data_IF_618740749219
#
_entry.id   IF_618740749219
#
_cell.length_a   1.000
_cell.length_b   1.000
_cell.length_c   1.000
_cell.angle_alpha   90.00
_cell.angle_beta   90.00
_cell.angle_gamma   90.00
#
_symmetry.space_group_name_H-M   'P 1'
#
loop_
_entity.id
_entity.type
_entity.pdbx_description
1 polymer ?
#
# COMPACT_ATOMS: atom_id res chain seq x y z
N UNK A 1 -3.24 16.13 -1.38
CA UNK A 1 -3.20 14.78 -2.08
C UNK A 1 -1.81 13.80 -1.21
N UNK A 2 -1.81 12.43 -1.25
CA UNK A 2 -0.59 11.68 -1.18
C UNK A 2 -0.39 10.79 -2.67
N UNK A 3 0.56 10.65 -2.79
CA UNK A 3 1.86 9.89 -3.90
C UNK A 3 2.36 8.94 -3.77
N UNK A 4 2.44 7.50 -3.97
CA UNK A 4 3.35 6.68 -3.89
C UNK A 4 4.26 6.92 -5.18
N UNK A 5 5.19 7.06 -4.46
CA UNK A 5 6.81 7.80 -5.83
C UNK A 5 7.67 5.55 -5.76
N UNK A 6 7.25 4.87 -6.57
CA UNK A 6 8.34 3.60 -7.01
C UNK A 6 9.33 4.02 -7.66
N UNK A 7 10.61 4.07 -7.35
CA UNK A 7 11.89 4.23 -8.10
C UNK A 7 12.45 2.67 -8.48
N UNK A 8 13.07 3.18 -9.76
CA UNK A 8 13.86 2.03 -10.78
C UNK A 8 14.84 2.56 -10.88
N UNK A 9 15.83 1.72 -10.08
CA UNK A 9 17.83 2.96 -10.69
C UNK A 9 17.72 2.27 -11.75
N UNK A 10 18.52 2.66 -12.79
CA UNK A 10 19.49 2.02 -14.28
C UNK A 10 20.11 1.67 -13.70
N UNK A 11 21.46 1.54 -12.33
CA UNK A 11 22.32 0.59 -11.89
C UNK A 11 22.13 -0.41 -11.59
N UNK A 12 23.07 -1.21 -11.66
CA UNK A 12 22.68 -2.99 -11.14
C UNK A 12 22.53 -2.66 -9.89
N UNK A 13 21.45 -3.87 -9.52
CA UNK A 13 20.90 -3.94 -8.02
C UNK A 13 22.12 -4.66 -7.39
N UNK A 14 21.96 -3.84 -6.07
CA UNK A 14 23.41 -3.62 -5.19
C UNK A 14 24.14 -2.84 -5.21
N UNK A 15 24.19 -2.07 -5.92
CA UNK A 15 25.31 -0.67 -6.69
C UNK A 15 25.15 -0.16 -5.37
N UNK A 16 25.96 0.22 -4.30
CA UNK A 16 25.97 1.47 -3.32
C UNK A 16 26.32 2.56 -4.33
N UNK A 17 25.49 3.57 -2.96
CA UNK A 17 25.57 5.50 -3.51
C UNK A 17 27.07 5.30 -2.80
N UNK A 18 27.36 6.46 -3.63
CA UNK A 18 28.64 7.12 -3.35
C UNK A 18 28.14 8.00 -2.17
N UNK A 19 29.43 8.38 -1.88
CA UNK A 19 29.56 9.38 -0.50
C UNK A 19 28.91 10.67 -0.76
N UNK A 20 29.02 11.30 -1.80
CA UNK A 20 28.64 12.17 -2.03
C UNK A 20 26.79 12.17 -2.34
N UNK A 21 26.32 11.20 -3.03
CA UNK A 21 25.08 10.93 -3.45
C UNK A 21 24.31 11.10 -2.07
N UNK A 22 24.88 10.22 -1.15
CA UNK A 22 24.38 9.79 0.23
C UNK A 22 24.04 11.40 0.81
N UNK A 23 25.03 12.02 0.86
CA UNK A 23 25.14 13.58 1.44
C UNK A 23 24.23 14.56 0.99
N UNK A 24 23.80 14.43 -0.43
CA UNK A 24 22.89 15.16 -1.33
C UNK A 24 21.44 14.71 -1.08
N UNK A 25 21.53 13.73 -0.91
CA UNK A 25 20.33 12.82 -0.86
C UNK A 25 20.11 12.74 0.47
N UNK A 26 20.45 12.82 1.85
CA UNK A 26 20.33 12.91 2.97
C UNK A 26 20.17 14.16 3.42
N UNK A 27 20.37 14.84 2.38
CA UNK A 27 19.84 16.88 2.62
C UNK A 27 18.63 17.13 2.30
N UNK A 28 18.12 16.59 0.93
CA UNK A 28 16.58 16.42 0.30
C UNK A 28 16.31 15.77 1.14
N UNK A 29 16.05 15.08 2.12
CA UNK A 29 15.13 14.16 2.55
C UNK A 29 14.71 14.86 3.66
N UNK A 30 15.76 15.43 4.58
CA UNK A 30 15.74 16.06 6.07
C UNK A 30 14.96 17.42 5.65
N UNK A 31 15.14 18.44 4.05
CA UNK A 31 14.55 19.70 3.52
C UNK A 31 12.94 18.73 3.53
N UNK A 32 12.70 17.83 2.38
CA UNK A 32 11.33 17.60 2.09
C UNK A 32 10.53 16.92 3.36
N UNK A 33 11.24 16.34 4.15
CA UNK A 33 10.52 16.16 5.75
C UNK A 33 9.86 17.45 6.39
N UNK A 34 10.86 17.99 6.89
CA UNK A 34 10.78 19.44 7.32
C UNK A 34 9.43 20.17 7.01
N UNK A 35 9.59 20.34 5.54
CA UNK A 35 8.61 21.18 5.07
C UNK A 35 6.89 20.48 4.66
N UNK A 36 7.55 19.22 4.90
CA UNK A 36 6.18 17.98 5.31
C UNK A 36 6.01 17.76 3.54
N UNK A 37 6.34 17.61 2.66
CA UNK A 37 6.52 17.22 1.33
C UNK A 37 6.60 15.94 1.53
N UNK A 38 7.53 15.40 2.17
CA UNK A 38 8.09 14.09 2.41
C UNK A 38 7.23 13.35 3.98
N UNK A 39 6.42 12.41 3.80
CA UNK A 39 5.84 11.49 4.61
C UNK A 39 6.92 10.40 5.09
N UNK A 40 7.35 9.90 4.28
CA UNK A 40 7.95 8.25 4.05
C UNK A 40 9.11 8.59 2.97
N UNK A 41 10.31 7.70 3.27
CA UNK A 41 10.78 7.25 1.86
C UNK A 41 11.90 5.58 2.72
N UNK A 42 11.91 5.00 1.64
CA UNK A 42 12.79 3.96 2.27
C UNK A 42 13.75 3.26 1.04
N UNK A 43 15.20 3.16 1.12
CA UNK A 43 15.38 1.98 0.09
C UNK A 43 14.83 0.54 0.69
N UNK A 44 14.88 -0.11 -0.95
CA UNK A 44 14.43 -1.48 -1.04
C UNK A 44 16.01 -2.41 -1.13
N UNK A 45 15.58 -3.53 -0.18
CA UNK A 45 17.04 -4.48 -0.12
C UNK A 45 16.74 -5.17 -1.61
N UNK A 46 17.34 -5.90 -1.85
CA UNK A 46 17.31 -6.76 -3.40
C UNK A 46 16.82 -7.77 -3.05
N UNK A 47 15.42 -7.73 -4.64
CA UNK A 47 14.38 -8.62 -4.36
C UNK A 47 14.38 -9.91 -4.37
N UNK A 48 15.54 -10.10 -4.75
CA UNK A 48 16.04 -11.40 -4.30
C UNK A 48 15.96 -11.95 -2.72
N UNK A 49 16.19 -11.18 -1.76
CA UNK A 49 15.96 -11.37 -0.41
C UNK A 49 14.55 -11.38 0.34
N UNK A 50 13.58 -10.99 -0.90
CA UNK A 50 12.46 -10.98 -0.58
C UNK A 50 11.42 -12.21 -0.33
N UNK A 51 10.07 -12.27 -0.57
CA UNK A 51 9.41 -13.25 -0.44
C UNK A 51 8.00 -12.63 -1.58
N UNK A 52 7.38 -14.03 -1.81
CA UNK A 52 5.61 -13.12 -2.36
C UNK A 52 5.20 -14.86 -1.67
N UNK A 53 4.06 -13.99 -1.27
CA UNK A 53 2.90 -14.61 -0.38
C UNK A 53 1.62 -14.32 -1.34
N UNK A 54 1.24 -15.72 -1.64
CA UNK A 54 -0.25 -16.03 -2.45
C UNK A 54 -1.29 -16.82 -1.58
N UNK A 55 -2.19 -16.07 -1.88
CA UNK A 55 -3.26 -16.89 -1.48
C UNK A 55 -4.31 -17.01 -2.62
N UNK A 56 -4.70 -17.85 -2.42
CA UNK A 56 -5.65 -18.79 -3.47
C UNK A 56 -6.68 -19.94 -3.32
N UNK A 57 -8.22 -19.54 -3.40
CA UNK A 57 -8.93 -20.85 -3.42
C UNK A 57 -8.64 -21.30 -1.65
N UNK A 58 -8.33 -20.15 -0.85
CA UNK A 58 -8.32 -20.73 0.73
C UNK A 58 -6.33 -20.79 0.72
N UNK A 59 -5.78 -21.37 0.00
CA UNK A 59 -4.49 -21.42 0.57
C UNK A 59 -3.52 -20.60 0.27
N UNK A 60 -2.65 -21.03 1.29
CA UNK A 60 -0.92 -20.06 1.14
C UNK A 60 0.21 -20.85 0.00
N UNK A 61 0.47 -19.98 -0.72
CA UNK A 61 2.02 -20.12 -1.40
C UNK A 61 2.74 -18.93 -1.04
N UNK A 62 3.84 -19.51 -0.59
CA UNK A 62 5.22 -19.06 -0.28
C UNK A 62 6.29 -18.86 -1.94
N UNK A 63 6.77 -18.29 -1.95
CA UNK A 63 7.50 -18.26 -2.97
C UNK A 63 8.86 -17.61 -3.23
N UNK A 64 10.08 -17.59 -3.02
CA UNK A 64 11.15 -16.87 -2.76
C UNK A 64 11.44 -15.58 -3.99
N UNK A 65 11.76 -14.70 -4.20
CA UNK A 65 12.54 -13.60 -5.46
C UNK A 65 11.36 -13.27 -5.57
N UNK A 66 11.50 -12.28 -6.69
CA UNK A 66 10.91 -11.26 -7.33
C UNK A 66 9.51 -11.60 -7.89
N UNK A 67 8.92 -10.95 -8.53
CA UNK A 67 7.42 -11.08 -9.82
C UNK A 67 8.43 -12.49 -10.78
N UNK A 68 7.90 -13.19 -10.95
CA UNK A 68 8.24 -13.79 -11.90
C UNK A 68 8.23 -13.08 -13.41
N UNK A 69 7.58 -12.21 -13.48
CA UNK A 69 6.92 -11.39 -14.25
C UNK A 69 7.76 -9.68 -14.64
N UNK A 70 8.42 -9.67 -13.62
CA UNK A 70 8.83 -7.99 -13.14
C UNK A 70 10.59 -8.43 -13.01
N UNK A 71 10.79 -8.44 -14.34
CA UNK A 71 12.04 -7.33 -14.96
C UNK A 71 12.30 -6.10 -14.23
N UNK A 72 11.37 -5.86 -12.62
CA UNK A 72 11.50 -4.30 -12.61
C UNK A 72 11.88 -4.71 -11.29
N UNK A 73 12.99 -3.91 -10.86
CA UNK A 73 13.59 -4.18 -9.59
C UNK A 73 13.42 -3.11 -9.13
N UNK A 74 12.92 -2.96 -7.89
CA UNK A 74 12.20 -1.29 -7.30
C UNK A 74 13.38 -0.95 -6.39
N UNK A 75 13.88 -0.21 -6.33
CA UNK A 75 15.16 0.30 -5.66
C UNK A 75 14.80 1.30 -4.60
N UNK A 76 13.72 1.41 -4.42
CA UNK A 76 12.88 2.11 -2.88
C UNK A 76 11.60 2.80 -3.01
N UNK A 77 10.67 3.38 -2.05
CA UNK A 77 9.46 4.13 -2.64
C UNK A 77 9.52 5.32 -1.42
N UNK A 78 9.04 6.42 -2.11
CA UNK A 78 8.48 7.20 -1.43
C UNK A 78 7.51 7.86 -1.12
N UNK A 79 6.59 8.05 0.00
CA UNK A 79 5.74 9.01 -0.05
C UNK A 79 4.93 10.32 0.48
N UNK A 80 5.17 10.87 -0.88
CA UNK A 80 4.57 12.48 -0.60
C UNK A 80 3.58 13.02 -0.47
N UNK A 81 3.23 14.14 0.35
CA UNK A 81 2.39 14.96 0.00
C UNK A 81 2.50 16.45 -1.23
N UNK A 82 1.42 16.36 -2.15
CA UNK A 82 1.25 17.72 -2.88
C UNK A 82 -0.19 17.89 -3.01
N UNK A 83 -0.35 19.24 -4.18
CA UNK A 83 -1.27 19.63 -4.17
C UNK A 83 -1.88 19.00 -5.16
N UNK A 84 -0.86 18.74 -6.39
CA UNK A 84 -1.63 17.92 -7.64
C UNK A 84 -0.23 17.12 -8.00
N UNK A 85 -0.85 16.48 -9.01
CA UNK A 85 -0.04 14.95 -9.49
C UNK A 85 1.27 15.94 -10.29
N UNK A 86 1.21 17.11 -10.92
CA UNK A 86 2.17 17.65 -11.41
C UNK A 86 3.29 18.29 -10.56
N UNK A 87 2.76 18.97 -9.13
CA UNK A 87 3.51 18.90 -7.87
C UNK A 87 4.69 18.28 -7.73
N UNK A 88 4.07 16.89 -7.56
CA UNK A 88 3.90 15.59 -6.88
C UNK A 88 5.37 14.73 -8.24
N UNK A 89 5.15 15.20 -9.76
CA UNK A 89 6.49 15.08 -10.29
C UNK A 89 7.21 16.21 -10.27
N UNK A 90 7.11 17.35 -9.85
CA UNK A 90 8.40 18.10 -9.62
C UNK A 90 9.22 17.61 -8.60
N UNK A 91 8.67 17.08 -7.81
CA UNK A 91 9.23 16.36 -6.76
C UNK A 91 10.15 15.56 -7.15
N UNK A 92 9.71 14.65 -7.50
CA UNK A 92 10.16 13.46 -7.96
C UNK A 92 11.48 13.76 -9.53
N UNK A 93 11.25 14.43 -9.83
CA UNK A 93 12.58 15.26 -10.72
C UNK A 93 13.42 15.30 -9.93
N UNK A 94 13.16 16.21 -8.51
CA UNK A 94 14.30 16.45 -7.69
C UNK A 94 15.05 15.86 -7.40
N UNK A 95 14.43 14.51 -6.83
CA UNK A 95 14.61 13.14 -6.48
C UNK A 95 15.60 12.92 -7.73
N UNK A 96 14.93 12.37 -8.36
CA UNK A 96 16.14 12.00 -9.54
C UNK A 96 17.39 12.79 -9.96
N UNK A 97 17.27 13.74 -9.62
CA UNK A 97 18.48 14.56 -10.31
C UNK A 97 19.73 14.43 -9.69
N UNK A 98 19.24 13.87 -7.99
CA UNK A 98 20.89 13.26 -7.40
C UNK A 98 20.73 11.68 -7.06
N UNK A 99 19.73 11.07 -7.54
CA UNK A 99 19.31 9.68 -7.41
C UNK A 99 20.21 9.27 -8.68
N UNK A 100 20.11 9.57 -9.74
CA UNK A 100 20.90 9.25 -11.24
C UNK A 100 19.42 8.95 -11.86
N UNK A 101 20.46 8.41 -12.90
CA UNK A 101 19.36 7.59 -13.63
C UNK A 101 18.59 6.75 -13.57
N UNK A 102 17.50 6.73 -13.47
CA UNK A 102 16.26 5.91 -13.73
C UNK A 102 15.00 6.02 -13.77
N UNK A 103 13.61 5.46 -13.31
CA UNK A 103 12.40 6.10 -13.16
C UNK A 103 11.49 6.01 -11.87
N UNK A 104 10.54 6.62 -11.92
CA UNK A 104 9.63 6.78 -11.12
C UNK A 104 8.49 6.81 -11.35
N UNK A 105 7.76 5.56 -10.82
CA UNK A 105 6.12 5.78 -11.12
C UNK A 105 5.60 6.59 -10.07
N UNK A 106 4.87 7.78 -10.39
CA UNK A 106 3.97 8.06 -9.23
C UNK A 106 2.69 8.23 -9.49
N UNK A 107 2.20 7.21 -8.24
CA UNK A 107 0.74 6.99 -8.44
C UNK A 107 -0.13 7.51 -6.85
N UNK A 108 -1.21 8.33 -7.50
CA UNK A 108 -2.07 8.82 -6.22
C UNK A 108 -2.65 7.45 -5.49
N UNK A 109 -2.32 8.13 -4.09
CA UNK A 109 -3.06 6.92 -3.07
C UNK A 109 -4.69 7.43 -3.04
N UNK A 110 -5.32 6.56 -2.82
CA UNK A 110 -6.66 7.15 -1.88
C UNK A 110 -6.36 7.39 -0.84
N UNK A 111 -7.29 8.88 -0.34
CA UNK A 111 -7.36 9.06 1.20
C UNK A 111 -8.55 9.28 1.60
N UNK A 112 -8.74 8.85 3.28
CA UNK A 112 -10.59 8.84 3.58
C UNK A 112 -11.05 9.76 3.12
N UNK A 113 -11.01 10.99 2.88
CA UNK A 113 -11.51 12.15 1.92
C UNK A 113 -11.98 12.14 0.50
N UNK A 114 -11.45 10.97 0.27
CA UNK A 114 -11.56 11.23 -1.32
C UNK A 114 -13.35 10.13 -1.31
N UNK A 115 -13.49 9.60 -0.48
CA UNK A 115 -14.78 8.98 -0.32
C UNK A 115 -16.00 9.80 0.76
N UNK A 116 -15.83 11.27 0.70
CA UNK A 116 -16.87 11.86 1.75
C UNK A 116 -17.51 12.84 0.69
N UNK A 117 -19.51 12.54 0.71
CA UNK A 117 -19.79 13.85 0.04
C UNK A 117 -19.74 15.05 0.96
N UNK A 118 -19.70 16.25 0.03
CA UNK A 118 -19.56 17.37 0.52
C UNK A 118 -20.48 17.92 1.50
N UNK A 119 -20.13 17.70 2.78
CA UNK A 119 -21.48 17.98 4.30
C UNK A 119 -21.24 16.76 4.83
N UNK A 120 -20.87 15.97 4.87
CA UNK A 120 -20.51 14.48 5.27
C UNK A 120 -19.05 14.52 6.35
N UNK A 121 -19.32 13.79 7.73
CA UNK A 121 -18.21 13.41 8.24
C UNK A 121 -17.50 11.98 7.80
N UNK A 122 -15.76 12.06 7.57
CA UNK A 122 -15.35 10.54 7.18
C UNK A 122 -15.80 9.77 8.28
N UNK A 123 -16.83 8.65 7.38
CA UNK A 123 -16.73 7.45 8.72
C UNK A 123 -16.59 6.23 8.12
N UNK A 124 -16.01 5.34 8.96
CA UNK A 124 -15.76 3.83 8.19
C UNK A 124 -16.27 3.06 7.44
N UNK A 125 -17.71 3.31 7.47
CA UNK A 125 -19.02 2.67 7.02
C UNK A 125 -18.99 3.31 5.35
N UNK A 126 -18.49 3.84 4.84
CA UNK A 126 -18.43 4.87 3.70
C UNK A 126 -17.26 4.19 2.86
N UNK A 127 -16.43 4.61 3.43
CA UNK A 127 -15.01 3.71 2.83
C UNK A 127 -15.57 2.37 2.43
N UNK A 128 -15.58 1.44 3.51
CA UNK A 128 -16.17 0.11 3.28
C UNK A 128 -17.63 0.03 2.50
N UNK A 129 -18.54 0.78 2.50
CA UNK A 129 -18.98 0.21 1.38
C UNK A 129 -18.69 0.70 -0.43
N UNK A 130 -18.19 2.01 -0.29
CA UNK A 130 -17.44 1.93 -1.69
C UNK A 130 -16.67 1.52 -1.95
N UNK A 131 -15.52 0.82 -1.05
CA UNK A 131 -14.37 -0.42 -1.82
C UNK A 131 -14.98 -2.03 -1.97
N UNK A 132 -16.16 -2.20 -1.15
CA UNK A 132 -16.72 -3.10 -1.43
C UNK A 132 -17.82 -3.20 -2.93
N UNK A 133 -18.60 -2.14 -3.21
CA UNK A 133 -19.26 -1.81 -4.66
C UNK A 133 -20.84 -2.04 -3.75
N UNK A 134 -21.37 -2.01 -2.69
CA UNK A 134 -22.25 -2.46 -2.33
C UNK A 134 -23.03 -1.04 -2.18
N UNK A 135 -23.70 -0.63 -3.79
CA UNK A 135 -24.43 0.19 -3.63
C UNK A 135 -26.11 0.08 -2.76
N UNK A 136 -26.68 0.44 -2.01
CA UNK A 136 -27.69 0.71 -1.37
C UNK A 136 -28.92 1.51 -2.21
N UNK A 137 -28.96 0.35 -3.74
CA UNK A 137 -30.10 0.51 -4.32
C UNK A 137 -30.81 -0.47 -4.44
N UNK A 138 -32.13 -0.73 -3.26
CA UNK A 138 -32.89 -1.65 -3.28
C UNK A 138 -33.99 -1.08 -4.54
N UNK A 139 -33.82 -1.27 -5.48
CA UNK A 139 -34.99 -1.79 -6.38
C UNK A 139 -35.60 -3.05 -6.64
N UNK A 140 -36.70 -3.46 -6.47
CA UNK A 140 -37.34 -4.82 -6.00
C UNK A 140 -37.31 -5.64 -7.15
N UNK A 141 -36.02 -6.46 -7.07
CA UNK A 141 -36.15 -7.92 -7.78
C UNK A 141 -37.82 -8.13 -7.34
N UNK A 142 -38.27 -8.27 -8.12
CA UNK A 142 -39.61 -9.14 -8.43
C UNK A 142 -39.01 -10.94 -8.47
N UNK A 143 -39.45 -11.57 -6.85
CA UNK A 143 -39.42 -12.47 -6.74
C UNK A 143 -39.21 -13.75 -8.09
N UNK A 144 -38.39 -14.52 -8.40
CA UNK A 144 -38.56 -15.48 -9.19
C UNK A 144 -39.00 -16.90 -8.79
N UNK A 145 -40.09 -17.43 -9.58
CA UNK A 145 -40.77 -18.82 -9.17
C UNK A 145 -40.10 -19.58 -7.75
N UNK A 146 -40.79 -19.92 -7.22
CA UNK A 146 -40.54 -20.66 -5.70
C UNK A 146 -40.90 -22.03 -6.18
N UNK A 147 -39.76 -22.92 -6.78
CA UNK A 147 -39.89 -24.31 -7.33
C UNK A 147 -38.78 -24.35 -7.00
N UNK A 148 -37.70 -24.99 -5.29
CA UNK A 148 -37.10 -26.08 -5.29
C UNK A 148 -36.47 -25.53 -4.05
N UNK A 149 -37.47 -25.82 -2.91
CA UNK A 149 -36.86 -26.23 -1.70
C UNK A 149 -36.93 -27.25 -1.05
N UNK A 150 -35.76 -28.11 -0.97
CA UNK A 150 -35.28 -29.01 -0.31
C UNK A 150 -34.36 -30.08 -0.65
N UNK A 151 -33.19 -29.01 0.03
CA UNK A 151 -32.13 -30.11 0.73
C UNK A 151 -31.19 -29.06 1.70
N UNK A 152 -31.79 -29.65 2.92
CA UNK A 152 -31.65 -28.96 4.87
C UNK A 152 -29.98 -30.29 4.56
N UNK A 153 -28.82 -29.09 4.80
CA UNK A 153 -27.70 -30.03 5.09
C UNK A 153 -27.33 -29.16 6.68
N UNK A 154 -27.72 -30.35 7.23
CA UNK A 154 -27.30 -30.08 8.83
C UNK A 154 -25.90 -28.99 9.15
N UNK A 155 -25.81 -28.03 10.12
CA UNK A 155 -24.49 -27.50 10.33
C UNK A 155 -24.30 -27.36 11.86
N UNK A 156 -23.09 -28.27 12.27
CA UNK A 156 -23.21 -28.35 13.86
C UNK A 156 -22.55 -26.91 14.17
N UNK A 157 -23.11 -26.42 14.68
CA UNK A 157 -22.96 -24.88 15.43
C UNK A 157 -21.97 -25.72 16.65
N UNK A 158 -20.58 -25.61 16.67
CA UNK A 158 -19.79 -26.06 17.81
C UNK A 158 -19.81 -24.22 18.97
N UNK A 159 -19.87 -24.91 20.21
CA UNK A 159 -19.72 -23.57 21.44
C UNK A 159 -19.19 -23.00 21.36
N UNK A 160 -19.50 -21.48 22.04
CA UNK A 160 -18.44 -20.33 22.37
C UNK A 160 -18.14 -20.68 23.93
N UNK A 161 -16.75 -20.89 23.65
CA UNK A 161 -16.13 -20.48 24.86
C UNK A 161 -14.50 -20.59 24.84
N UNK A 162 -14.07 -19.95 24.09
CA UNK A 162 -12.55 -19.86 24.05
C UNK A 162 -12.10 -18.47 22.99
N UNK A 163 -12.78 -17.70 22.87
CA UNK A 163 -12.53 -16.12 22.32
C UNK A 163 -12.71 -15.02 23.88
N UNK A 164 -11.92 -15.35 24.69
CA UNK A 164 -11.61 -14.67 25.84
C UNK A 164 -9.83 -14.58 25.93
N UNK A 165 -9.27 -13.88 25.15
CA UNK A 165 -7.76 -14.25 25.74
C UNK A 165 -6.89 -12.95 25.53
N UNK A 166 -6.88 -12.55 24.04
CA UNK A 166 -5.89 -11.13 24.13
C UNK A 166 -6.41 -9.52 23.99
N UNK A 167 -6.99 -9.03 24.57
CA UNK A 167 -6.94 -7.43 25.63
C UNK A 167 -5.76 -6.95 26.26
N UNK A 168 -4.62 -6.50 25.62
CA UNK A 168 -3.51 -5.74 26.43
C UNK A 168 -2.64 -6.38 26.18
N UNK A 169 -1.29 -5.54 25.12
CA UNK A 169 -0.14 -5.11 25.99
C UNK A 169 0.85 -3.75 24.53
N UNK A 170 0.90 -3.02 24.63
CA UNK A 170 1.24 -1.47 24.01
C UNK A 170 2.17 -1.33 23.36
N UNK A 171 2.93 -0.70 22.69
CA UNK A 171 3.35 0.31 21.57
C UNK A 171 5.09 -0.02 21.85
N UNK A 172 6.05 -0.19 21.19
CA UNK A 172 7.24 -0.26 21.34
C UNK A 172 7.77 0.45 19.68
N UNK A 173 9.04 1.00 19.85
CA UNK A 173 9.43 1.59 19.09
C UNK A 173 10.95 1.54 18.66
N UNK A 174 11.76 1.17 17.61
CA UNK A 174 12.68 1.52 17.53
C UNK A 174 13.42 0.30 17.57
N UNK A 175 14.44 -0.01 16.45
CA UNK A 175 15.72 -0.35 16.21
C UNK A 175 15.96 -1.36 14.94
N UNK A 176 17.12 -0.97 14.29
CA UNK A 176 18.94 -2.03 13.66
C UNK A 176 18.37 -3.04 13.14
N UNK A 177 18.85 -3.68 11.91
CA UNK A 177 19.98 -3.83 11.35
C UNK A 177 20.47 -3.33 9.97
N UNK A 178 21.75 -3.00 9.87
CA UNK A 178 23.04 -3.66 9.73
C UNK A 178 22.77 -4.60 8.89
#
# INVERSE_FOLDING_TARGET
MKFLCIYKSSKPEGTPPTQREMAEMGKLIEESMKSGILISTEGCLPSAKGARVRLSSGKFTVTDGPFTESKEIVGGFALIQANSKEEAIEHTKDFLKIAGDGETEVRQIFEPTDFVAPGSEPNHESLVSQWTGESKNTEAVRPADDRLRSQSVEIQEGTPSECAGWSRLPSIQLARMV
#
